data_IF_431379657287
#
_entry.id   IF_431379657287
#
_cell.length_a   1.000
_cell.length_b   1.000
_cell.length_c   1.000
_cell.angle_alpha   90.00
_cell.angle_beta   90.00
_cell.angle_gamma   90.00
#
_symmetry.space_group_name_H-M   'P 1'
#
loop_
_entity.id
_entity.type
_entity.pdbx_description
1 polymer ?
#
# COMPACT_ATOMS: atom_id res chain seq x y z
N UNK A 1 11.42 -1.22 19.78
CA UNK A 1 12.33 -0.79 19.25
C UNK A 1 11.58 -0.46 18.10
N UNK A 2 11.82 0.11 16.45
CA UNK A 2 11.04 0.38 15.16
C UNK A 2 12.15 0.08 14.42
N UNK A 3 11.89 0.72 12.85
CA UNK A 3 12.44 0.83 12.03
C UNK A 3 12.29 2.14 11.45
N UNK A 4 13.12 3.09 10.41
CA UNK A 4 13.09 3.84 9.82
C UNK A 4 13.26 4.22 8.47
N UNK A 5 12.79 4.46 7.38
CA UNK A 5 13.35 5.10 6.03
C UNK A 5 14.12 6.23 6.32
N UNK A 6 15.41 5.75 6.52
CA UNK A 6 16.41 6.75 6.52
C UNK A 6 17.10 7.48 5.12
N UNK A 7 16.88 6.99 4.31
CA UNK A 7 17.40 7.82 2.80
C UNK A 7 16.16 6.96 1.55
N UNK A 8 16.17 7.52 0.18
CA UNK A 8 15.51 7.66 -0.68
C UNK A 8 15.67 7.82 -1.71
N UNK A 9 16.52 6.63 -2.86
CA UNK A 9 16.81 7.78 -4.19
C UNK A 9 15.69 6.79 -5.16
N UNK A 10 15.13 7.89 -6.08
CA UNK A 10 14.19 7.38 -6.96
C UNK A 10 14.72 7.85 -8.80
N UNK A 11 14.78 6.59 -9.44
CA UNK A 11 15.49 7.16 -10.71
C UNK A 11 14.12 6.70 -11.73
N UNK A 12 13.87 7.71 -12.82
CA UNK A 12 12.95 7.17 -13.91
C UNK A 12 11.77 6.84 -13.51
N UNK A 13 11.16 7.19 -12.21
CA UNK A 13 9.50 6.95 -11.63
C UNK A 13 8.81 8.30 -11.81
N UNK A 14 7.89 7.96 -12.38
CA UNK A 14 6.63 9.11 -13.10
C UNK A 14 7.23 9.86 -13.55
N UNK A 15 6.73 11.24 -12.73
CA UNK A 15 7.44 12.34 -13.10
C UNK A 15 8.32 12.85 -12.18
N UNK A 16 9.50 11.78 -11.65
CA UNK A 16 10.59 11.91 -10.71
C UNK A 16 11.67 11.46 -11.97
N UNK A 17 12.36 12.05 -12.48
CA UNK A 17 13.81 11.77 -13.24
C UNK A 17 14.73 11.62 -12.48
N UNK A 18 15.14 12.05 -11.36
CA UNK A 18 16.38 11.92 -10.21
C UNK A 18 15.56 12.20 -8.78
N UNK A 19 16.25 11.61 -7.97
CA UNK A 19 15.92 12.41 -6.60
C UNK A 19 16.26 11.59 -5.85
N UNK A 20 17.04 12.03 -4.54
CA UNK A 20 17.82 11.10 -3.48
C UNK A 20 17.35 12.81 -2.52
N UNK A 21 16.74 11.94 -1.30
CA UNK A 21 16.10 12.54 -0.12
C UNK A 21 16.50 11.77 1.20
N UNK A 22 17.27 12.54 2.29
CA UNK A 22 17.35 12.04 3.62
C UNK A 22 15.82 12.05 4.26
N UNK A 23 15.44 10.99 4.32
CA UNK A 23 14.39 11.46 6.01
C UNK A 23 14.42 10.78 6.95
N UNK A 24 13.29 11.76 7.91
CA UNK A 24 13.65 11.71 9.49
C UNK A 24 12.30 10.74 9.96
N UNK A 25 12.08 10.90 10.58
CA UNK A 25 10.28 10.11 11.56
C UNK A 25 8.92 10.71 10.66
N UNK A 26 9.25 11.66 10.71
CA UNK A 26 7.85 12.91 10.36
C UNK A 26 8.22 13.93 9.35
N UNK A 27 7.79 13.48 8.33
CA UNK A 27 8.69 14.64 6.89
C UNK A 27 7.21 15.12 6.43
N UNK A 28 7.31 16.24 5.99
CA UNK A 28 6.34 17.17 5.33
C UNK A 28 6.52 17.47 3.92
N UNK A 29 5.62 17.07 2.42
CA UNK A 29 6.15 17.50 1.38
C UNK A 29 5.06 18.38 1.12
N UNK A 30 5.82 19.30 0.88
CA UNK A 30 5.29 21.22 0.83
C UNK A 30 5.80 21.38 -0.54
N UNK A 31 4.67 21.89 -1.50
CA UNK A 31 5.20 22.09 -2.95
C UNK A 31 3.39 22.45 -3.96
N UNK A 32 3.59 22.91 -4.95
CA UNK A 32 2.23 23.34 -5.91
C UNK A 32 1.83 21.86 -6.53
N UNK A 33 0.57 21.92 -6.65
CA UNK A 33 0.23 20.74 -7.38
C UNK A 33 0.90 20.34 -8.40
N UNK A 34 0.97 18.99 -8.50
CA UNK A 34 1.43 18.60 -9.88
C UNK A 34 3.34 18.76 -9.64
N UNK A 35 3.91 18.84 -8.72
CA UNK A 35 4.94 19.14 -8.33
C UNK A 35 5.68 17.72 -8.09
N UNK A 36 5.36 16.63 -8.42
CA UNK A 36 5.67 15.32 -7.88
C UNK A 36 5.45 14.91 -6.09
N UNK A 37 4.85 15.55 -5.20
CA UNK A 37 4.59 15.00 -3.92
C UNK A 37 3.75 13.52 -3.99
N UNK A 38 2.84 13.48 -4.61
CA UNK A 38 2.26 11.71 -4.87
C UNK A 38 3.02 11.10 -5.51
N UNK A 39 3.47 11.06 -6.06
CA UNK A 39 4.57 10.33 -6.91
C UNK A 39 5.90 10.01 -6.06
N UNK A 40 6.40 10.39 -4.91
CA UNK A 40 7.31 10.64 -4.66
C UNK A 40 6.45 9.33 -3.24
N UNK A 41 5.60 9.83 -2.59
CA UNK A 41 4.31 8.43 -2.02
C UNK A 41 4.46 7.55 -2.45
N UNK A 42 3.74 7.45 -3.54
CA UNK A 42 3.42 6.00 -4.91
C UNK A 42 4.86 5.14 -5.06
N UNK A 43 5.93 6.17 -5.14
CA UNK A 43 7.53 5.54 -4.92
C UNK A 43 7.60 4.76 -4.29
N UNK A 44 7.46 5.12 -2.95
CA UNK A 44 8.03 4.32 -1.62
C UNK A 44 6.61 2.76 -1.18
N UNK A 45 5.55 3.25 -1.95
CA UNK A 45 4.62 2.46 -1.74
C UNK A 45 4.59 1.07 -2.45
N UNK A 46 5.38 1.95 -4.15
CA UNK A 46 5.68 0.48 -4.78
C UNK A 46 6.89 -0.27 -4.65
N UNK A 47 7.79 0.55 -3.58
CA UNK A 47 9.11 -0.21 -3.37
C UNK A 47 8.29 -1.10 -1.91
N UNK A 48 7.85 -0.43 -0.83
CA UNK A 48 7.70 -1.63 0.33
C UNK A 48 6.41 -1.66 0.64
N UNK A 49 5.16 -1.79 -0.36
CA UNK A 49 3.73 -2.30 -0.47
C UNK A 49 3.77 -3.34 -0.89
N UNK A 50 2.73 -3.93 -0.38
CA UNK A 50 2.58 -5.62 -0.97
C UNK A 50 1.76 -5.51 -1.94
N UNK A 51 1.27 -4.49 -2.93
CA UNK A 51 0.53 -4.12 -4.10
C UNK A 51 1.59 -3.95 -5.18
N UNK A 52 1.78 -5.08 -5.99
CA UNK A 52 3.15 -5.19 -7.30
C UNK A 52 2.30 -4.38 -8.69
N UNK A 53 1.02 -4.32 -8.63
CA UNK A 53 0.41 -3.62 -9.90
C UNK A 53 1.70 -2.43 -10.04
N UNK A 54 2.09 -2.14 -10.93
CA UNK A 54 2.89 -1.46 -12.07
C UNK A 54 2.78 -1.33 -13.27
N UNK A 55 2.62 -0.17 -14.42
CA UNK A 55 3.15 -0.06 -15.82
C UNK A 55 3.32 0.72 -16.03
N UNK A 56 3.42 0.62 -17.48
CA UNK A 56 3.89 1.83 -18.60
C UNK A 56 4.11 3.13 -17.89
N UNK A 57 3.24 3.40 -17.25
CA UNK A 57 2.69 4.97 -16.60
C UNK A 57 3.66 5.29 -15.41
N UNK A 58 4.15 4.42 -15.16
CA UNK A 58 5.11 4.42 -13.84
C UNK A 58 6.11 4.75 -14.05
N UNK A 59 6.71 4.64 -15.40
CA UNK A 59 7.98 4.69 -16.08
C UNK A 59 8.02 6.71 -16.36
N UNK A 60 9.19 7.09 -15.92
CA UNK A 60 9.62 8.42 -16.48
C UNK A 60 10.25 8.27 -17.91
N UNK A 61 9.41 9.10 -18.92
CA UNK A 61 9.56 9.76 -20.01
C UNK A 61 9.84 10.81 -20.48
N UNK A 62 10.76 11.34 -20.86
CA UNK A 62 11.01 12.84 -21.26
C UNK A 62 10.51 13.67 -22.24
N UNK A 63 10.16 14.46 -22.18
CA UNK A 63 9.36 15.66 -23.25
C UNK A 63 9.28 14.96 -24.95
N UNK A 64 10.94 14.54 -25.47
CA UNK A 64 10.84 14.42 -26.52
C UNK A 64 10.99 12.81 -27.06
N UNK A 65 11.30 12.05 -25.66
CA UNK A 65 11.61 10.54 -25.40
C UNK A 65 10.38 9.53 -25.51
N UNK A 66 10.58 8.52 -26.06
CA UNK A 66 9.54 7.08 -26.79
C UNK A 66 10.03 6.58 -25.57
N UNK A 67 9.23 5.98 -24.64
CA UNK A 67 9.14 4.45 -24.06
C UNK A 67 9.53 3.19 -24.57
N UNK A 68 10.55 2.98 -24.85
CA UNK A 68 11.20 1.87 -25.28
C UNK A 68 11.20 0.66 -23.73
N UNK A 69 11.14 -0.68 -24.26
CA UNK A 69 10.87 -1.60 -23.21
C UNK A 69 12.46 -1.96 -22.14
N UNK A 70 13.35 -1.22 -22.59
CA UNK A 70 14.73 -1.05 -22.03
C UNK A 70 14.58 -0.21 -20.57
N UNK A 71 13.83 0.97 -20.59
CA UNK A 71 13.64 1.81 -19.94
C UNK A 71 13.11 1.18 -18.56
N UNK A 72 13.96 1.30 -17.28
CA UNK A 72 13.13 0.95 -16.13
C UNK A 72 13.17 1.88 -15.02
N UNK A 73 12.14 2.08 -14.05
CA UNK A 73 12.39 2.90 -12.64
C UNK A 73 13.19 1.99 -11.61
N UNK A 74 13.94 3.20 -11.01
CA UNK A 74 14.67 2.45 -10.16
C UNK A 74 14.25 2.97 -8.86
N UNK A 75 14.20 2.38 -7.65
CA UNK A 75 13.86 2.56 -5.71
C UNK A 75 14.24 2.60 -4.87
N UNK A 76 15.80 3.35 -4.58
CA UNK A 76 16.50 2.41 -3.36
C UNK A 76 15.74 3.02 -2.19
N UNK A 77 15.22 2.20 -1.00
CA UNK A 77 15.19 2.21 0.61
C UNK A 77 15.82 2.18 1.25
N UNK A 78 16.48 2.67 2.18
CA UNK A 78 17.49 2.05 3.57
C UNK A 78 16.36 2.79 4.52
N UNK A 79 16.78 1.26 5.42
CA UNK A 79 15.90 1.28 6.52
C UNK A 79 16.89 1.13 7.47
N UNK A 80 16.72 2.01 8.85
CA UNK A 80 17.60 1.73 10.12
C UNK A 80 17.02 1.70 11.35
N UNK A 81 17.39 0.62 12.48
CA UNK A 81 16.46 0.60 13.37
C UNK A 81 16.87 1.63 14.41
N UNK A 82 15.54 1.91 14.96
CA UNK A 82 15.36 2.94 15.94
C UNK A 82 14.92 2.54 17.39
N UNK A 83 15.21 3.50 18.14
CA UNK A 83 14.36 3.22 19.46
C UNK A 83 12.89 3.93 19.69
N UNK A 84 12.49 3.87 21.00
CA UNK A 84 11.49 4.41 21.36
C UNK A 84 11.74 5.81 20.63
N UNK A 85 12.28 6.77 21.35
CA UNK A 85 12.37 8.21 21.01
C UNK A 85 13.17 8.50 19.37
N UNK A 86 12.73 7.31 18.66
CA UNK A 86 12.83 7.69 17.20
C UNK A 86 14.69 7.99 16.73
N UNK A 87 15.15 7.95 17.97
CA UNK A 87 16.89 7.83 17.34
C UNK A 87 17.59 6.34 16.86
N UNK A 88 18.28 7.29 15.61
CA UNK A 88 18.88 5.80 15.22
C UNK A 88 19.72 4.76 15.94
N UNK A 89 19.64 4.00 15.84
CA UNK A 89 20.34 2.63 16.96
C UNK A 89 21.52 2.27 15.82
N UNK A 90 22.40 1.88 16.76
CA UNK A 90 23.59 1.18 15.87
C UNK A 90 23.84 0.01 15.09
N UNK A 91 22.95 -0.98 15.72
CA UNK A 91 22.25 -2.34 15.26
C UNK A 91 20.78 -2.98 15.38
N UNK A 92 20.60 -3.56 14.35
CA UNK A 92 19.09 -4.23 15.07
C UNK A 92 19.10 -5.36 16.07
N UNK A 93 17.65 -5.26 16.23
CA UNK A 93 17.52 -5.96 17.46
C UNK A 93 16.79 -7.77 17.14
N UNK A 94 16.88 -8.33 17.80
CA UNK A 94 16.45 -9.60 17.48
C UNK A 94 15.14 -10.06 16.81
N UNK A 95 14.26 -9.50 17.32
CA UNK A 95 13.13 -9.66 16.21
C UNK A 95 13.21 -9.25 15.29
N UNK A 96 14.38 -8.29 14.56
CA UNK A 96 14.28 -7.62 13.28
C UNK A 96 15.33 -8.61 12.30
N UNK A 97 16.18 -9.01 13.41
CA UNK A 97 17.44 -10.01 12.86
C UNK A 97 16.44 -11.25 12.53
N UNK A 98 15.57 -11.79 13.33
CA UNK A 98 14.47 -12.87 12.80
C UNK A 98 13.71 -12.68 11.71
N UNK A 99 13.59 -11.27 11.51
CA UNK A 99 12.56 -11.36 10.16
C UNK A 99 13.25 -10.69 8.77
N UNK A 100 14.36 -10.05 8.98
CA UNK A 100 15.46 -9.73 7.74
C UNK A 100 16.25 -10.79 7.65
N UNK A 101 16.85 -11.50 8.96
CA UNK A 101 17.83 -12.34 9.03
C UNK A 101 19.29 -11.48 8.56
N UNK A 102 20.29 -12.05 9.15
CA UNK A 102 21.80 -11.10 9.21
C UNK A 102 22.08 -11.06 8.05
N UNK A 103 22.15 -11.90 6.66
CA UNK A 103 22.42 -11.64 5.95
C UNK A 103 22.04 -10.89 4.99
N UNK A 104 20.76 -10.41 5.64
CA UNK A 104 19.95 -8.84 4.67
C UNK A 104 20.42 -7.66 5.16
N UNK A 105 21.07 -7.74 6.78
CA UNK A 105 21.61 -6.03 7.39
C UNK A 105 22.90 -5.87 6.99
N UNK A 106 23.10 -4.82 6.19
CA UNK A 106 24.57 -3.98 6.22
C UNK A 106 25.19 -3.74 7.20
N UNK A 107 26.32 -4.16 7.63
CA UNK A 107 27.27 -3.29 8.81
C UNK A 107 28.20 -2.70 8.26
N UNK A 108 28.78 -2.11 9.28
CA UNK A 108 30.07 -1.10 9.06
C UNK A 108 29.96 0.13 8.29
N UNK A 109 28.43 0.65 8.08
CA UNK A 109 28.31 1.75 8.02
C UNK A 109 28.86 2.65 9.39
N UNK A 110 28.86 4.35 9.21
CA UNK A 110 29.39 5.01 10.27
C UNK A 110 28.26 5.31 11.21
N UNK A 111 27.06 5.37 10.69
CA UNK A 111 26.11 5.36 11.25
C UNK A 111 25.46 4.57 12.31
N UNK A 112 26.03 3.33 11.17
CA UNK A 112 24.73 2.11 12.13
C UNK A 112 24.34 0.98 10.99
N UNK A 113 23.59 0.08 11.22
CA UNK A 113 23.49 -1.35 10.41
C UNK A 113 22.31 -0.42 9.44
N UNK A 114 22.46 -1.27 8.68
CA UNK A 114 21.24 -0.49 7.68
C UNK A 114 20.50 -1.57 6.74
N UNK A 115 19.51 -1.80 6.44
CA UNK A 115 19.15 -2.87 5.18
C UNK A 115 18.62 -1.52 4.19
N UNK A 116 19.39 -2.18 3.16
CA UNK A 116 19.14 -1.41 1.43
C UNK A 116 17.80 -1.91 0.86
N UNK A 117 17.39 -1.56 0.01
CA UNK A 117 16.27 -2.72 -0.58
C UNK A 117 16.01 -1.57 -1.98
N UNK A 118 16.71 -2.24 -3.09
CA UNK A 118 16.23 -1.82 -4.67
C UNK A 118 15.04 -2.36 -5.21
N UNK A 119 14.60 -1.25 -5.70
CA UNK A 119 13.15 -1.78 -6.35
C UNK A 119 13.18 -1.31 -7.42
N UNK A 120 13.08 -2.31 -8.73
CA UNK A 120 13.23 -1.98 -10.10
C UNK A 120 11.99 -2.44 -10.72
N UNK A 121 11.57 -1.34 -11.16
CA UNK A 121 10.58 -1.64 -12.28
C UNK A 121 10.82 -1.93 -13.86
N UNK A 122 10.31 -3.05 -14.03
CA UNK A 122 11.36 -3.53 -15.39
C UNK A 122 10.27 -4.00 -16.00
N UNK A 123 10.64 -3.95 -17.56
CA UNK A 123 9.44 -5.12 -18.96
C UNK A 123 10.25 -6.41 -18.51
N UNK A 124 8.63 -7.08 -18.38
CA UNK A 124 8.82 -8.57 -18.83
C UNK A 124 7.89 -8.84 -20.01
N UNK A 125 9.48 -9.68 -21.05
CA UNK A 125 8.73 -9.69 -22.72
C UNK A 125 8.09 -11.11 -22.15
N UNK A 126 7.95 -11.64 -21.14
CA UNK A 126 7.06 -13.10 -21.31
C UNK A 126 5.81 -12.88 -20.78
N UNK A 127 5.82 -11.67 -20.34
CA UNK A 127 4.41 -11.41 -19.11
C UNK A 127 4.16 -10.03 -20.37
N UNK A 128 4.46 -9.89 -20.76
CA UNK A 128 4.51 -8.20 -21.72
C UNK A 128 3.99 -7.65 -21.27
N UNK A 129 4.34 -7.02 -20.13
CA UNK A 129 3.92 -6.10 -18.95
C UNK A 129 5.37 -5.32 -18.02
N UNK A 130 4.98 -4.51 -17.44
CA UNK A 130 6.19 -4.56 -16.50
C UNK A 130 6.14 -4.95 -14.94
N UNK A 131 7.07 -5.50 -14.45
CA UNK A 131 6.98 -6.30 -13.12
C UNK A 131 8.09 -5.57 -11.89
N UNK A 132 7.83 -5.85 -10.85
CA UNK A 132 8.75 -5.48 -9.96
C UNK A 132 9.07 -6.41 -9.46
N UNK A 133 10.57 -6.23 -8.99
CA UNK A 133 12.18 -6.97 -9.31
C UNK A 133 12.52 -6.15 -7.69
N UNK A 134 12.65 -7.09 -6.58
CA UNK A 134 13.34 -6.08 -5.40
C UNK A 134 14.53 -7.04 -5.08
N UNK A 135 15.43 -6.46 -4.87
CA UNK A 135 16.92 -6.91 -4.42
C UNK A 135 17.87 -6.16 -2.84
N UNK A 136 18.43 -6.84 -2.64
CA UNK A 136 19.82 -6.13 -1.43
C UNK A 136 20.42 -5.17 -2.27
N UNK A 137 20.68 -4.48 -1.04
CA UNK A 137 21.70 -3.25 -1.46
C UNK A 137 22.98 -4.11 -0.71
N UNK A 138 23.74 -4.05 -1.18
CA UNK A 138 24.80 -4.28 -0.09
C UNK A 138 25.86 -3.25 0.42
N UNK A 139 25.72 -2.48 -0.42
CA UNK A 139 26.48 -0.81 -0.36
C UNK A 139 25.48 -0.01 -1.16
N UNK A 140 25.54 1.09 -0.24
CA UNK A 140 24.44 2.06 -0.52
C UNK A 140 25.38 3.15 -2.03
N UNK A 141 26.65 3.00 -1.58
CA UNK A 141 27.52 3.97 -2.93
C UNK A 141 26.72 4.88 -2.67
N UNK A 142 27.39 6.35 -3.55
CA UNK A 142 27.04 7.51 -3.82
C UNK A 142 26.12 8.15 -4.90
N UNK A 143 25.46 6.77 -5.47
CA UNK A 143 24.65 6.74 -6.70
C UNK A 143 24.04 5.67 -6.46
N UNK A 144 22.53 5.49 -7.68
CA UNK A 144 21.93 4.24 -7.73
C UNK A 144 22.75 3.97 -8.97
N UNK A 145 23.50 4.32 -9.24
CA UNK A 145 24.66 3.21 -10.39
C UNK A 145 25.94 2.77 -10.03
N UNK A 146 26.09 3.20 -8.69
CA UNK A 146 27.49 2.80 -8.05
C UNK A 146 27.04 1.99 -6.68
N UNK A 147 26.16 1.59 -6.48
CA UNK A 147 25.38 0.57 -5.65
C UNK A 147 25.94 -0.80 -5.59
N UNK A 148 26.29 -1.25 -4.54
CA UNK A 148 26.53 -2.81 -4.87
C UNK A 148 25.77 -3.15 -4.14
N UNK A 149 24.94 -4.45 -5.39
CA UNK A 149 23.50 -4.92 -5.28
C UNK A 149 23.70 -6.49 -5.46
N UNK A 150 23.42 -7.09 -4.36
CA UNK A 150 23.17 -8.62 -4.43
C UNK A 150 22.56 -9.43 -5.63
N UNK A 151 23.59 -10.52 -5.88
CA UNK A 151 23.04 -11.25 -7.55
C UNK A 151 21.97 -12.16 -6.92
N UNK A 152 22.11 -12.67 -5.77
CA UNK A 152 21.18 -13.95 -5.48
C UNK A 152 20.53 -13.81 -4.80
N UNK A 153 20.30 -12.43 -4.31
CA UNK A 153 18.90 -12.20 -2.87
C UNK A 153 18.02 -11.62 -3.35
N UNK A 154 16.49 -12.56 -3.83
CA UNK A 154 15.63 -11.95 -3.79
C UNK A 154 14.55 -11.42 -2.72
N UNK A 155 14.04 -9.76 -2.34
CA UNK A 155 13.49 -9.94 -1.68
C UNK A 155 11.94 -10.73 -1.39
N UNK A 156 11.82 -11.97 -0.01
CA UNK A 156 10.53 -12.56 0.12
C UNK A 156 9.63 -11.87 0.40
N UNK A 157 8.55 -12.88 0.23
CA UNK A 157 7.20 -12.72 0.81
C UNK A 157 6.84 -12.48 2.24
N UNK A 158 8.10 -13.73 2.85
CA UNK A 158 8.01 -13.41 4.72
C UNK A 158 8.69 -12.12 4.55
N UNK A 159 9.37 -11.02 4.52
CA UNK A 159 10.81 -9.73 4.40
C UNK A 159 9.03 -9.13 4.49
N UNK A 160 8.17 -8.79 3.53
CA UNK A 160 7.36 -8.11 3.26
C UNK A 160 6.29 -8.19 5.00
N UNK A 161 5.95 -9.28 5.52
CA UNK A 161 5.09 -9.30 6.45
C UNK A 161 5.96 -8.19 8.01
N UNK A 162 7.05 -8.06 8.34
CA UNK A 162 7.87 -7.11 9.19
C UNK A 162 7.86 -5.71 8.77
N UNK A 163 7.60 -5.71 7.17
CA UNK A 163 7.47 -4.17 6.34
C UNK A 163 6.12 -3.81 5.90
N UNK A 164 5.10 -3.20 7.10
CA UNK A 164 4.46 -2.66 6.58
C UNK A 164 3.90 -1.43 5.77
N UNK A 165 4.35 -0.73 4.52
CA UNK A 165 3.77 0.57 3.79
C UNK A 165 2.38 0.43 3.97
N UNK A 166 1.14 1.51 4.10
CA UNK A 166 0.17 1.95 4.06
C UNK A 166 0.42 3.48 3.23
N UNK A 167 -0.46 3.53 2.65
CA UNK A 167 -0.58 4.94 1.41
C UNK A 167 -1.74 4.68 1.59
N UNK A 168 -1.99 6.43 1.94
CA UNK A 168 -3.46 6.73 2.69
C UNK A 168 -3.28 7.62 1.27
N UNK A 169 -4.60 8.09 0.30
CA UNK A 169 -4.45 8.76 -1.08
C UNK A 169 -5.46 9.78 -0.55
N UNK A 170 -5.61 10.80 -0.48
CA UNK A 170 -6.33 12.26 0.14
C UNK A 170 -7.89 12.03 -0.15
N UNK A 171 -8.50 11.48 -1.23
CA UNK A 171 -9.72 11.04 -1.82
C UNK A 171 -10.18 9.69 -1.01
N UNK A 172 -9.27 9.07 -0.83
CA UNK A 172 -10.10 7.89 0.03
C UNK A 172 -11.31 8.11 0.62
N UNK A 173 -11.91 7.10 0.52
CA UNK A 173 -13.48 6.56 1.07
C UNK A 173 -12.87 5.43 1.96
N UNK A 174 -13.61 5.86 3.60
CA UNK A 174 -12.69 4.75 4.08
C UNK A 174 -13.76 3.78 4.51
N UNK A 175 -15.31 3.77 3.21
CA UNK A 175 -16.08 2.09 3.04
C UNK A 175 -15.40 1.70 2.36
N UNK A 176 -14.76 2.14 1.24
CA UNK A 176 -14.27 1.12 0.21
C UNK A 176 -12.86 0.68 0.78
N UNK A 177 -12.03 1.41 1.60
CA UNK A 177 -10.74 0.71 2.63
C UNK A 177 -11.50 -0.47 3.17
N UNK A 178 -12.29 -0.26 3.96
CA UNK A 178 -12.81 -1.42 5.04
C UNK A 178 -13.17 -2.41 3.98
N UNK A 179 -13.71 -2.18 2.61
CA UNK A 179 -14.34 -3.70 1.93
C UNK A 179 -13.16 -4.34 1.23
N UNK A 180 -11.82 -3.29 0.96
CA UNK A 180 -10.71 -3.81 0.33
C UNK A 180 -9.88 -5.24 1.18
N UNK A 181 -10.04 -6.17 1.42
CA UNK A 181 -9.34 -6.95 2.01
C UNK A 181 -7.60 -6.77 1.89
N UNK A 182 -7.51 -6.02 0.82
CA UNK A 182 -5.71 -5.88 0.74
C UNK A 182 -5.58 -4.32 1.16
N UNK A 183 -6.21 -3.87 1.52
CA UNK A 183 -6.15 -2.58 2.23
C UNK A 183 -5.02 -2.90 4.20
N UNK A 184 -5.20 -1.97 4.86
CA UNK A 184 -4.95 -1.49 6.17
C UNK A 184 -6.37 -2.52 7.27
N UNK A 185 -7.27 -2.03 6.73
CA UNK A 185 -8.65 -2.20 7.24
C UNK A 185 -8.83 -3.63 7.22
N UNK A 186 -9.05 -3.28 5.61
CA UNK A 186 -9.87 -4.86 5.15
C UNK A 186 -8.64 -5.92 6.07
N UNK A 187 -7.51 -6.19 6.07
CA UNK A 187 -6.76 -6.88 7.14
C UNK A 187 -6.97 -7.10 8.42
N UNK A 188 -7.32 -5.74 8.92
CA UNK A 188 -7.80 -6.22 10.17
C UNK A 188 -8.83 -6.68 10.27
N UNK A 189 -9.88 -6.41 10.16
CA UNK A 189 -11.32 -6.47 10.16
C UNK A 189 -11.39 -7.86 10.14
N UNK A 190 -10.82 -8.81 8.89
CA UNK A 190 -10.91 -9.76 8.01
C UNK A 190 -9.97 -11.06 9.34
N UNK A 191 -9.40 -10.40 9.98
CA UNK A 191 -9.02 -11.21 11.49
C UNK A 191 -9.51 -11.41 12.50
N UNK A 192 -10.68 -11.03 12.32
CA UNK A 192 -11.73 -11.09 13.67
C UNK A 192 -12.23 -12.02 12.77
N UNK A 193 -12.41 -13.17 14.24
CA UNK A 193 -13.17 -14.11 14.08
C UNK A 193 -14.45 -13.88 15.18
N UNK A 194 -15.15 -13.61 14.48
CA UNK A 194 -16.28 -13.36 14.98
C UNK A 194 -16.99 -14.98 14.66
N UNK A 195 -17.41 -15.93 16.44
CA UNK A 195 -18.31 -16.81 15.81
C UNK A 195 -19.46 -16.55 15.45
N UNK A 196 -20.26 -17.45 14.70
CA UNK A 196 -21.11 -17.02 13.75
C UNK A 196 -22.89 -16.67 14.42
N UNK A 197 -22.74 -17.28 15.87
CA UNK A 197 -23.74 -16.39 17.20
C UNK A 197 -23.57 -15.28 16.74
N UNK A 198 -21.85 -14.51 16.95
CA UNK A 198 -22.04 -13.00 17.16
C UNK A 198 -22.86 -12.33 15.10
N UNK A 199 -22.05 -12.98 14.36
CA UNK A 199 -22.48 -12.75 13.40
C UNK A 199 -24.15 -12.26 13.24
N UNK A 200 -24.73 -13.49 13.54
CA UNK A 200 -26.16 -13.26 13.36
C UNK A 200 -27.18 -12.69 14.33
N UNK A 201 -26.77 -12.50 15.49
CA UNK A 201 -26.63 -10.71 16.16
C UNK A 201 -26.41 -9.68 15.92
N UNK A 202 -25.37 -9.41 15.36
CA UNK A 202 -24.91 -8.13 14.53
C UNK A 202 -25.77 -7.80 13.57
N UNK A 203 -26.12 -9.16 12.94
CA UNK A 203 -26.86 -9.16 11.17
C UNK A 203 -28.24 -8.50 12.14
N UNK A 204 -28.83 -9.26 12.97
CA UNK A 204 -30.43 -8.77 13.36
C UNK A 204 -30.69 -7.31 13.62
N UNK A 205 -29.42 -7.10 14.67
CA UNK A 205 -29.92 -5.44 15.06
C UNK A 205 -29.14 -5.14 13.76
N UNK A 206 -28.49 -4.64 12.87
CA UNK A 206 -28.47 -4.01 11.91
C UNK A 206 -30.02 -4.03 11.46
N UNK A 207 -30.63 -5.37 10.99
CA UNK A 207 -32.07 -5.03 10.17
C UNK A 207 -33.25 -4.35 11.19
N UNK A 208 -32.72 -5.00 12.49
CA UNK A 208 -33.76 -3.90 13.23
C UNK A 208 -33.16 -2.55 12.80
N UNK A 209 -32.16 -1.80 12.86
CA UNK A 209 -31.76 -0.15 12.98
C UNK A 209 -32.22 -0.20 11.76
N UNK A 210 -32.12 -1.08 10.58
CA UNK A 210 -33.03 -0.59 9.19
C UNK A 210 -34.40 -0.43 8.81
N UNK A 211 -34.88 -1.01 9.55
CA UNK A 211 -36.00 -1.10 9.67
C UNK A 211 -36.92 -0.02 10.55
N UNK A 212 -36.36 0.39 11.47
CA UNK A 212 -37.06 1.93 12.25
C UNK A 212 -36.35 3.03 11.50
N UNK A 213 -35.26 2.82 10.78
CA UNK A 213 -35.13 3.73 9.61
C UNK A 213 -36.30 3.88 8.79
N UNK A 214 -36.50 3.37 8.19
CA UNK A 214 -37.60 2.85 7.08
C UNK A 214 -38.86 3.59 7.12
N UNK A 215 -38.74 2.89 8.68
CA UNK A 215 -40.60 3.54 9.53
C UNK A 215 -40.57 4.69 9.83
N UNK A 216 -39.48 5.24 10.53
CA UNK A 216 -39.29 7.04 10.74
C UNK A 216 -39.46 7.81 9.64
N UNK A 217 -38.97 7.11 8.68
CA UNK A 217 -39.28 8.60 7.45
C UNK A 217 -40.07 8.05 6.07
N UNK A 218 -41.48 8.84 6.60
CA UNK A 218 -42.57 8.76 5.72
C UNK A 218 -42.24 8.50 4.11
N UNK A 219 -41.38 9.02 3.69
CA UNK A 219 -41.20 8.61 2.27
C UNK A 219 -40.42 7.82 1.74
N UNK A 220 -39.84 7.17 2.78
CA UNK A 220 -38.86 5.85 2.10
C UNK A 220 -40.49 4.26 2.73
N UNK A 221 -41.16 4.75 3.52
CA UNK A 221 -42.28 3.62 3.98
C UNK A 221 -43.11 3.73 2.63
N UNK A 222 -44.02 4.91 2.26
CA UNK A 222 -44.48 5.10 0.49
C UNK A 222 -43.59 4.42 -0.37
N UNK A 223 -42.02 4.87 -0.52
CA UNK A 223 -41.75 4.13 -1.91
C UNK A 223 -41.86 2.25 -1.56
N UNK A 224 -41.59 1.85 -0.86
CA UNK A 224 -41.54 1.08 -0.16
C UNK A 224 -42.96 0.27 -0.61
N UNK A 225 -43.86 0.59 0.16
CA UNK A 225 -45.28 0.40 -0.18
C UNK A 225 -45.94 0.12 -2.09
N UNK A 226 -45.65 1.35 -2.48
CA UNK A 226 -45.58 1.62 -3.75
C UNK A 226 -44.40 0.36 -4.83
N UNK A 227 -43.44 0.06 -4.25
CA UNK A 227 -42.38 -0.90 -5.28
C UNK A 227 -42.86 -2.26 -5.16
N UNK A 228 -43.72 -2.53 -3.43
CA UNK A 228 -44.30 -3.91 -3.52
C UNK A 228 -45.55 -4.08 -4.43
N UNK A 229 -46.71 -2.92 -4.08
CA UNK A 229 -47.61 -2.94 -5.01
C UNK A 229 -47.41 -3.04 -6.66
N UNK A 230 -46.68 -2.67 -6.77
CA UNK A 230 -45.56 -2.77 -8.74
C UNK A 230 -45.44 -4.56 -8.71
N UNK A 231 -44.67 -4.76 -7.67
CA UNK A 231 -44.16 -6.47 -8.19
C UNK A 231 -45.01 -7.08 -7.80
N UNK A 232 -46.13 -6.93 -6.73
CA UNK A 232 -47.31 -7.79 -6.90
C UNK A 232 -48.06 -8.18 -8.33
N UNK A 233 -47.93 -6.96 -8.86
CA UNK A 233 -48.70 -6.39 -10.43
C UNK A 233 -48.20 -7.17 -11.41
N UNK A 234 -46.61 -7.32 -11.67
CA UNK A 234 -45.94 -7.60 -12.63
C UNK A 234 -45.82 -9.05 -11.88
N UNK A 235 -46.30 -9.88 -11.57
CA UNK A 235 -46.55 -11.15 -11.52
C UNK A 235 -45.07 -12.06 -10.97
N UNK A 236 -43.86 -10.99 -10.12
CA UNK A 236 -42.97 -11.79 -9.76
C UNK A 236 -43.01 -12.53 -8.41
N UNK A 237 -43.60 -13.77 -8.56
CA UNK A 237 -43.96 -14.53 -7.54
C UNK A 237 -42.44 -14.64 -6.44
N UNK A 238 -42.61 -14.84 -5.47
CA UNK A 238 -41.69 -14.84 -4.11
C UNK A 238 -40.58 -14.07 -3.88
N UNK A 239 -40.32 -13.09 -4.07
CA UNK A 239 -39.03 -12.14 -3.59
C UNK A 239 -39.85 -10.86 -2.25
N UNK A 240 -39.15 -11.42 -1.78
CA UNK A 240 -39.70 -10.25 -0.61
C UNK A 240 -38.49 -8.37 -1.37
N UNK A 241 -39.10 -8.08 -1.19
CA UNK A 241 -38.10 -7.06 -1.96
C UNK A 241 -37.83 -5.52 -0.63
N UNK A 242 -36.50 -6.13 -0.26
CA UNK A 242 -36.22 -5.20 0.92
C UNK A 242 -35.52 -3.92 0.39
N UNK A 243 -35.99 -2.66 0.68
CA UNK A 243 -35.48 -1.40 1.10
C UNK A 243 -33.98 -1.05 1.82
N UNK A 244 -33.24 -0.91 1.38
CA UNK A 244 -32.21 -0.67 2.10
C UNK A 244 -32.12 0.57 1.98
N UNK A 245 -31.78 1.26 2.84
CA UNK A 245 -30.92 3.00 2.40
C UNK A 245 -29.19 2.96 2.58
N UNK A 246 -29.30 3.40 1.39
CA UNK A 246 -27.53 3.51 1.45
C UNK A 246 -27.48 4.67 2.13
N UNK A 247 -26.20 4.31 3.34
CA UNK A 247 -25.50 5.11 3.87
C UNK A 247 -24.25 5.94 3.37
#
# INVERSE_FOLDING_TARGET
MGISISKVRIENFRSIENLELSLSMTNVLIGANNCGKSNFLKAINVALGQNKIVSSEDIYVGKDEVLDNTKCATIDIMLRPVDTTNKILSAFSEIWLGGFTEEWITTGDPIGDYVGIRTILQYDALKNDYIVVRKQITDWGDSISSAGISRRKAFTGDMNTYISAFYMDAQRDVVDDIKDRKSYFGRATSRVDLSQEKISEIERQLNDVNSQIVESIPALSQTATRIAAIASTVGAANGTIEIEPLA
#
